data_IF_902517971834
#
_entry.id   IF_902517971834
#
_cell.length_a   1.000
_cell.length_b   1.000
_cell.length_c   1.000
_cell.angle_alpha   90.00
_cell.angle_beta   90.00
_cell.angle_gamma   90.00
#
_symmetry.space_group_name_H-M   'P 1'
#
loop_
_entity.id
_entity.type
_entity.pdbx_description
1 polymer ?
#
# COMPACT_ATOMS: atom_id res chain seq x y z
N UNK A 1 -8.11 13.07 28.29
CA UNK A 1 -6.18 12.92 27.88
C UNK A 1 -6.35 13.62 26.60
N UNK A 2 -5.89 14.62 26.08
CA UNK A 2 -6.43 15.71 25.61
C UNK A 2 -5.63 15.48 24.28
N UNK A 3 -6.05 15.11 23.20
CA UNK A 3 -4.96 14.74 21.78
C UNK A 3 -4.39 16.53 21.61
N UNK A 4 -3.00 16.64 21.78
CA UNK A 4 -2.26 18.03 21.70
C UNK A 4 -1.76 17.41 20.08
N UNK A 5 -2.21 18.26 18.98
CA UNK A 5 -1.89 17.89 17.55
C UNK A 5 -1.18 16.38 17.21
N UNK A 6 -2.26 15.07 16.79
CA UNK A 6 -1.80 14.25 15.89
C UNK A 6 -1.25 15.47 14.44
N UNK A 7 0.60 15.68 14.67
CA UNK A 7 0.87 15.93 13.34
C UNK A 7 0.39 14.53 13.13
N UNK A 8 0.19 15.23 11.58
CA UNK A 8 -0.04 14.86 9.94
C UNK A 8 1.08 14.05 9.68
N UNK A 9 0.74 12.72 10.16
CA UNK A 9 1.69 11.55 9.93
C UNK A 9 1.83 11.68 8.60
N UNK A 10 3.03 11.97 8.14
CA UNK A 10 3.10 12.21 6.00
C UNK A 10 3.02 10.87 5.59
N UNK A 11 1.88 10.23 5.79
CA UNK A 11 1.55 8.95 5.19
C UNK A 11 1.71 8.85 3.72
N UNK A 12 2.33 9.85 3.28
CA UNK A 12 2.44 9.63 1.57
C UNK A 12 3.32 8.61 1.18
N UNK A 13 3.07 7.65 0.56
CA UNK A 13 3.87 6.28 0.35
C UNK A 13 4.82 6.29 -0.54
N UNK A 14 5.37 7.85 -0.50
CA UNK A 14 6.91 7.79 -1.07
C UNK A 14 7.64 8.18 0.73
N UNK A 15 7.38 8.68 1.30
CA UNK A 15 7.97 8.55 2.16
C UNK A 15 8.33 7.44 3.50
N UNK A 16 7.28 6.28 2.52
CA UNK A 16 7.60 5.20 3.66
C UNK A 16 8.53 3.73 2.79
N UNK A 17 9.10 3.58 3.77
CA UNK A 17 10.34 2.39 3.24
C UNK A 17 9.65 1.12 2.78
N UNK A 18 10.36 1.02 1.67
CA UNK A 18 9.77 0.09 0.50
C UNK A 18 9.61 -1.37 0.68
N UNK A 19 10.48 -1.72 1.64
CA UNK A 19 11.01 -3.16 1.85
C UNK A 19 10.66 -3.26 3.48
N UNK A 20 10.20 -2.76 4.14
CA UNK A 20 10.15 -2.89 5.48
C UNK A 20 9.04 -1.86 5.79
N UNK A 21 8.75 -2.00 7.20
CA UNK A 21 7.84 -1.09 8.14
C UNK A 21 8.31 0.40 8.13
N UNK A 22 7.80 1.79 8.32
CA UNK A 22 7.69 2.30 8.58
C UNK A 22 8.03 3.51 7.80
N UNK A 23 8.31 4.86 8.39
CA UNK A 23 8.67 5.71 7.80
C UNK A 23 10.34 5.64 7.20
N UNK A 24 10.70 6.90 6.28
CA UNK A 24 12.34 7.28 6.12
C UNK A 24 12.43 7.98 7.48
N UNK A 25 11.73 8.39 7.33
CA UNK A 25 12.04 9.85 8.59
C UNK A 25 12.09 9.31 10.22
N UNK A 26 11.62 8.27 10.57
CA UNK A 26 11.83 7.57 11.71
C UNK A 26 12.52 6.58 11.73
N UNK A 27 13.72 6.48 12.28
CA UNK A 27 14.57 5.88 13.12
C UNK A 27 13.89 4.74 14.15
N UNK A 28 13.70 3.86 13.95
CA UNK A 28 13.14 3.25 15.64
C UNK A 28 14.54 3.73 16.65
N UNK A 29 14.02 4.14 17.65
CA UNK A 29 15.01 4.16 18.81
C UNK A 29 16.07 3.22 19.64
N UNK A 30 16.37 2.50 18.32
CA UNK A 30 17.07 1.46 18.97
C UNK A 30 18.94 1.80 18.54
N UNK A 31 18.89 3.00 17.78
CA UNK A 31 20.43 2.90 17.40
C UNK A 31 21.68 2.77 18.02
N UNK A 32 21.58 2.89 19.07
CA UNK A 32 22.62 2.87 20.02
C UNK A 32 21.87 1.82 20.99
N UNK A 33 21.06 0.81 20.84
CA UNK A 33 20.97 -0.51 21.45
C UNK A 33 21.29 -1.69 20.45
N UNK A 34 21.15 -1.52 19.17
CA UNK A 34 21.07 -2.53 18.02
C UNK A 34 22.39 -3.46 18.01
N UNK A 35 23.78 -2.85 18.36
CA UNK A 35 24.21 -3.82 18.34
C UNK A 35 24.11 -5.12 19.87
N UNK A 36 23.75 -4.51 21.10
CA UNK A 36 23.50 -5.53 22.07
C UNK A 36 22.23 -6.31 22.00
N UNK A 37 21.19 -5.52 20.87
CA UNK A 37 20.12 -6.79 20.48
C UNK A 37 20.46 -7.37 19.72
N UNK A 38 21.35 -7.31 18.70
CA UNK A 38 21.72 -7.98 17.44
C UNK A 38 22.28 -9.32 18.46
N UNK A 39 23.85 -8.98 19.36
CA UNK A 39 24.41 -9.93 20.02
C UNK A 39 23.63 -11.32 20.44
N UNK A 40 22.28 -10.75 21.41
CA UNK A 40 21.28 -11.37 22.52
C UNK A 40 21.13 -12.40 21.34
N UNK A 41 20.18 -11.84 20.35
CA UNK A 41 19.46 -12.99 19.52
C UNK A 41 20.48 -13.68 18.71
N UNK A 42 21.57 -13.25 18.42
CA UNK A 42 22.55 -14.31 17.39
C UNK A 42 22.65 -16.10 18.66
N UNK A 43 22.75 -15.09 19.76
CA UNK A 43 23.12 -16.07 20.89
C UNK A 43 22.33 -16.72 21.10
N UNK A 44 21.03 -16.38 21.44
CA UNK A 44 19.86 -16.81 21.88
C UNK A 44 19.66 -18.44 20.83
N UNK A 45 19.74 -17.42 19.53
CA UNK A 45 19.23 -18.23 18.12
C UNK A 45 20.14 -19.28 17.81
N UNK A 46 21.55 -19.25 18.31
CA UNK A 46 22.53 -19.96 17.56
C UNK A 46 22.85 -19.41 16.47
N UNK A 47 22.84 -17.89 15.78
CA UNK A 47 22.94 -17.61 14.29
C UNK A 47 24.32 -17.45 13.91
N UNK A 48 24.19 -17.82 12.60
CA UNK A 48 25.61 -17.57 12.55
C UNK A 48 25.76 -16.46 11.42
N UNK A 49 26.51 -15.46 11.66
CA UNK A 49 26.58 -13.87 10.85
C UNK A 49 26.15 -14.26 9.41
N UNK A 50 25.06 -13.95 8.63
CA UNK A 50 25.03 -13.85 7.86
C UNK A 50 24.33 -12.23 7.67
N UNK A 51 24.49 -11.08 6.97
CA UNK A 51 24.05 -9.74 6.61
C UNK A 51 23.94 -9.89 5.65
N UNK A 52 22.49 -9.97 5.15
CA UNK A 52 22.28 -9.93 3.69
C UNK A 52 21.93 -8.13 3.38
N UNK A 53 22.89 -7.62 3.07
CA UNK A 53 22.50 -6.02 2.31
C UNK A 53 20.99 -5.78 1.57
N UNK A 54 20.28 -4.85 1.75
CA UNK A 54 18.81 -4.53 1.34
C UNK A 54 19.73 -4.02 0.11
N UNK A 55 18.61 -4.69 -1.12
CA UNK A 55 18.74 -4.21 -2.59
C UNK A 55 18.00 -2.36 -2.34
N UNK A 56 18.60 -1.99 -3.26
CA UNK A 56 17.99 -0.59 -3.71
C UNK A 56 16.78 -0.74 -4.43
N UNK A 57 15.40 0.21 -4.57
CA UNK A 57 14.58 -0.28 -5.20
C UNK A 57 14.46 -0.41 -6.51
N UNK A 58 15.82 0.60 -6.97
CA UNK A 58 16.41 0.59 -8.28
C UNK A 58 17.37 -0.05 -8.62
N UNK A 59 17.42 -1.49 -7.86
CA UNK A 59 18.51 -2.50 -8.57
C UNK A 59 17.40 -3.65 -8.95
N UNK A 60 15.98 -3.27 -8.32
CA UNK A 60 14.98 -4.84 -9.21
C UNK A 60 14.98 -4.24 -10.28
N UNK A 61 14.66 -5.72 -11.34
CA UNK A 61 13.96 -5.91 -12.46
C UNK A 61 13.11 -6.38 -13.05
N UNK A 62 11.61 -5.96 -12.57
CA UNK A 62 10.34 -6.55 -12.95
C UNK A 62 10.58 -6.77 -14.33
N UNK A 63 10.06 -8.14 -14.87
CA UNK A 63 9.80 -8.14 -16.29
C UNK A 63 8.44 -6.99 -17.20
N UNK A 64 9.06 -6.32 -18.35
CA UNK A 64 8.31 -5.83 -18.79
C UNK A 64 6.87 -5.72 -18.43
N UNK A 65 5.89 -4.81 -18.08
CA UNK A 65 4.54 -4.75 -18.22
C UNK A 65 3.79 -5.22 -19.97
N UNK A 66 2.38 -5.96 -19.61
CA UNK A 66 1.72 -6.41 -20.31
C UNK A 66 0.64 -4.93 -20.84
N UNK A 67 0.57 -4.28 -20.08
CA UNK A 67 -0.28 -3.48 -20.31
C UNK A 67 0.45 -2.15 -21.14
N UNK A 68 0.82 -2.24 -22.76
CA UNK A 68 0.82 -1.75 -23.61
C UNK A 68 -0.04 -1.31 -24.75
N UNK A 69 0.34 0.34 -25.30
CA UNK A 69 -0.26 0.15 -26.74
C UNK A 69 -1.90 0.92 -26.35
N UNK A 70 -2.40 0.32 -26.95
CA UNK A 70 -3.84 0.12 -26.66
C UNK A 70 -4.77 0.12 -25.65
N UNK A 71 -3.99 -1.04 -24.82
CA UNK A 71 -4.12 -1.66 -23.61
C UNK A 71 -4.08 -0.16 -22.30
N UNK A 72 -3.23 0.25 -22.53
CA UNK A 72 -2.69 1.55 -21.99
C UNK A 72 -3.47 2.56 -21.94
N UNK A 73 -3.65 3.18 -23.75
CA UNK A 73 -4.55 4.29 -23.69
C UNK A 73 -5.92 3.90 -23.36
N UNK A 74 -6.11 2.54 -23.32
CA UNK A 74 -7.75 2.44 -22.58
C UNK A 74 -7.83 2.73 -21.01
N UNK A 75 -7.03 2.43 -20.48
CA UNK A 75 -6.75 2.93 -18.57
C UNK A 75 -6.37 4.42 -19.03
N UNK A 76 -5.73 5.45 -20.19
CA UNK A 76 -5.13 6.71 -19.60
C UNK A 76 -6.67 7.27 -19.82
N UNK A 77 -7.72 6.46 -20.97
CA UNK A 77 -8.66 7.37 -21.18
C UNK A 77 -9.63 7.02 -19.99
N UNK A 78 -9.69 6.12 -19.19
CA UNK A 78 -10.25 6.06 -17.28
C UNK A 78 -10.10 6.95 -16.85
N UNK A 79 -8.37 7.13 -16.30
CA UNK A 79 -8.35 8.04 -15.44
C UNK A 79 -7.69 8.62 -15.49
N UNK A 80 -7.16 9.07 -16.60
CA UNK A 80 -5.97 10.23 -17.36
C UNK A 80 -4.72 9.63 -16.99
N UNK A 81 -3.50 10.54 -18.11
CA UNK A 81 -2.31 9.97 -17.68
C UNK A 81 -1.91 9.88 -16.46
N UNK A 82 -2.01 10.61 -15.60
CA UNK A 82 -1.11 10.96 -14.61
C UNK A 82 -1.33 10.00 -13.21
N UNK A 83 -2.60 9.10 -13.74
CA UNK A 83 -3.35 8.49 -12.64
C UNK A 83 -3.26 6.34 -12.96
N UNK A 84 -2.23 6.43 -14.14
CA UNK A 84 -1.88 5.26 -14.56
C UNK A 84 -0.88 5.26 -14.44
N UNK A 85 0.13 4.13 -13.46
CA UNK A 85 1.37 3.88 -13.54
C UNK A 85 1.68 2.56 -14.38
N UNK A 86 2.94 2.89 -14.84
CA UNK A 86 3.71 1.34 -15.67
C UNK A 86 4.73 1.18 -15.32
N UNK A 87 5.34 2.38 -15.02
CA UNK A 87 7.44 2.46 -14.19
C UNK A 87 7.44 0.85 -13.20
N UNK A 88 8.58 0.89 -13.63
CA UNK A 88 8.98 -0.33 -12.42
C UNK A 88 8.74 0.20 -10.89
N UNK A 89 9.35 1.59 -10.38
CA UNK A 89 8.84 1.50 -9.37
C UNK A 89 7.57 1.62 -8.40
N UNK A 90 6.67 1.83 -9.15
CA UNK A 90 5.28 1.60 -8.54
C UNK A 90 4.65 0.50 -8.99
N UNK A 91 5.07 -0.30 -9.94
CA UNK A 91 5.08 -1.55 -10.12
C UNK A 91 5.49 -2.85 -8.90
N UNK A 92 6.15 -2.09 -8.85
CA UNK A 92 7.06 -3.07 -7.14
C UNK A 92 6.49 -2.31 -6.32
N UNK A 93 6.12 -1.33 -5.70
CA UNK A 93 5.39 -1.15 -4.69
C UNK A 93 4.26 -1.76 -4.11
N UNK A 94 3.53 -2.36 -5.46
CA UNK A 94 2.23 -2.77 -5.66
C UNK A 94 1.94 -3.91 -5.48
N UNK A 95 3.26 -4.61 -5.59
CA UNK A 95 2.71 -6.06 -5.87
C UNK A 95 3.33 -7.02 -4.55
N UNK A 96 3.72 -6.26 -3.71
CA UNK A 96 3.63 -7.41 -2.74
C UNK A 96 2.57 -6.26 -0.94
N UNK A 97 2.22 -7.20 0.06
CA UNK A 97 2.19 -6.60 1.38
C UNK A 97 3.39 -6.37 2.35
N UNK A 98 2.89 -6.35 3.41
CA UNK A 98 4.58 -6.40 4.39
C UNK A 98 4.55 -7.64 5.71
N UNK A 99 3.91 -9.03 4.86
CA UNK A 99 4.09 -9.80 5.82
C UNK A 99 6.05 -9.69 6.01
N UNK A 100 6.50 -10.67 6.92
CA UNK A 100 7.88 -11.48 7.12
C UNK A 100 8.20 -11.76 5.47
N UNK A 101 7.47 -12.91 4.74
CA UNK A 101 7.66 -13.23 3.67
C UNK A 101 7.62 -12.17 2.64
N UNK A 102 7.32 -11.40 2.68
CA UNK A 102 6.62 -10.40 1.73
C UNK A 102 7.82 -9.02 1.76
N UNK A 103 8.31 -9.03 2.79
CA UNK A 103 9.18 -8.08 3.17
C UNK A 103 10.47 -8.43 3.42
N UNK A 104 11.08 -10.17 3.39
CA UNK A 104 12.63 -10.68 2.68
C UNK A 104 11.97 -11.21 1.37
N UNK A 105 11.06 -11.50 0.40
CA UNK A 105 11.13 -11.61 -0.91
C UNK A 105 11.55 -10.13 -1.77
N UNK A 106 10.76 -9.20 -1.22
CA UNK A 106 10.80 -7.52 -1.52
C UNK A 106 12.57 -7.48 -0.98
N UNK A 107 13.16 -7.86 0.01
CA UNK A 107 14.49 -7.24 0.13
C UNK A 107 15.71 -8.32 -0.61
N UNK A 108 15.01 -9.37 -1.04
CA UNK A 108 15.86 -10.82 -1.64
C UNK A 108 15.74 -10.59 -2.99
N UNK A 109 14.93 -9.92 -3.77
CA UNK A 109 14.66 -9.48 -5.03
C UNK A 109 14.32 -11.50 -5.70
N UNK A 110 13.37 -11.80 -4.40
CA UNK A 110 12.57 -13.16 -4.52
C UNK A 110 11.19 -13.07 -4.88
N UNK A 111 10.16 -12.02 -5.40
CA UNK A 111 9.27 -11.44 -6.12
C UNK A 111 8.98 -11.97 -7.31
N UNK A 112 8.34 -13.21 -7.60
CA UNK A 112 8.12 -13.97 -8.97
C UNK A 112 7.37 -13.15 -9.83
N UNK A 113 6.28 -11.94 -9.63
CA UNK A 113 5.52 -11.64 -10.55
C UNK A 113 4.83 -10.36 -9.69
N UNK A 114 4.98 -9.47 -10.61
CA UNK A 114 4.76 -7.86 -10.42
C UNK A 114 3.39 -7.94 -11.12
N UNK A 115 2.73 -6.77 -10.69
CA UNK A 115 1.56 -5.72 -11.56
C UNK A 115 2.11 -5.22 -12.74
N UNK A 116 1.24 -5.10 -13.59
CA UNK A 116 1.41 -5.11 -14.87
C UNK A 116 1.30 -3.11 -15.03
N UNK A 117 0.13 -2.94 -14.00
CA UNK A 117 -0.32 -1.08 -13.93
C UNK A 117 -0.71 -1.14 -12.92
N UNK A 118 -0.68 0.36 -12.34
CA UNK A 118 -1.53 1.05 -11.16
C UNK A 118 -2.21 1.66 -11.64
N UNK A 119 -3.26 1.83 -10.97
CA UNK A 119 -4.39 2.75 -11.27
C UNK A 119 -4.52 3.19 -10.13
N UNK A 120 -5.28 4.98 -9.76
CA UNK A 120 -5.60 5.63 -9.17
C UNK A 120 -7.11 6.44 -9.17
N UNK A 121 -8.27 5.53 -8.83
CA UNK A 121 -9.48 5.86 -9.39
C UNK A 121 -9.52 7.09 -8.35
N UNK A 122 -10.70 7.97 -8.53
CA UNK A 122 -10.78 9.22 -7.84
C UNK A 122 -12.98 9.31 -7.76
N UNK A 123 -13.57 7.94 -8.31
CA UNK A 123 -15.11 7.48 -8.68
C UNK A 123 -15.19 6.36 -8.85
N UNK A 124 -16.01 5.94 -8.43
CA UNK A 124 -16.94 4.78 -8.21
C UNK A 124 -17.26 4.66 -9.66
N UNK A 125 -17.42 5.35 -11.10
CA UNK A 125 -17.17 5.10 -12.30
C UNK A 125 -16.51 4.94 -12.99
N UNK A 126 -15.38 5.59 -12.51
CA UNK A 126 -13.85 4.69 -13.24
C UNK A 126 -13.54 3.25 -12.43
N UNK A 127 -13.95 2.98 -11.30
CA UNK A 127 -13.77 1.62 -10.75
C UNK A 127 -15.01 0.67 -12.00
N UNK A 128 -15.86 1.03 -11.88
CA UNK A 128 -16.96 0.11 -13.20
C UNK A 128 -16.53 -0.25 -14.16
N UNK A 129 -16.17 1.14 -15.14
CA UNK A 129 -15.21 1.37 -16.38
C UNK A 129 -13.78 0.08 -16.39
N UNK A 130 -13.31 0.50 -15.55
CA UNK A 130 -12.59 -0.76 -14.80
C UNK A 130 -13.00 -2.20 -15.16
N UNK A 131 -13.54 -2.68 -13.76
CA UNK A 131 -14.10 -3.90 -14.44
C UNK A 131 -14.66 -4.38 -15.24
N UNK A 132 -15.22 -3.58 -16.17
CA UNK A 132 -16.33 -4.15 -17.45
C UNK A 132 -14.84 -4.15 -18.68
N UNK A 133 -13.79 -2.89 -18.66
CA UNK A 133 -12.58 -3.30 -19.41
C UNK A 133 -11.64 -4.47 -19.22
N UNK A 134 -11.55 -4.52 -17.69
CA UNK A 134 -10.73 -6.28 -17.16
C UNK A 134 -11.59 -7.41 -18.21
N UNK A 135 -12.87 -7.18 -17.46
CA UNK A 135 -13.48 -9.04 -17.95
C UNK A 135 -12.98 -8.89 -18.94
N UNK A 136 -13.85 -7.66 -20.22
CA UNK A 136 -13.28 -7.70 -21.55
C UNK A 136 -11.95 -8.06 -21.79
N UNK A 137 -10.82 -7.51 -21.63
CA UNK A 137 -9.31 -7.73 -21.55
C UNK A 137 -8.53 -9.04 -20.86
N UNK A 138 -9.50 -9.96 -20.18
CA UNK A 138 -9.00 -10.99 -19.17
C UNK A 138 -7.79 -10.64 -18.16
N UNK A 139 -8.15 -9.43 -17.39
CA UNK A 139 -7.39 -8.87 -16.57
C UNK A 139 -7.53 -9.47 -15.22
N UNK A 140 -6.87 -9.67 -14.10
CA UNK A 140 -6.77 -9.78 -12.81
C UNK A 140 -6.81 -8.32 -12.31
N UNK A 141 -7.37 -7.90 -11.46
CA UNK A 141 -7.87 -6.76 -10.39
C UNK A 141 -7.17 -7.01 -9.14
N UNK A 142 -6.23 -6.56 -8.94
CA UNK A 142 -6.06 -6.36 -7.15
C UNK A 142 -6.52 -5.00 -6.71
N UNK A 143 -7.46 -5.12 -5.37
CA UNK A 143 -7.50 -3.54 -4.74
C UNK A 143 -6.27 -3.86 -3.96
N UNK A 144 -6.04 -1.95 -3.65
CA UNK A 144 -4.76 -1.68 -2.78
C UNK A 144 -5.52 -0.01 -2.25
N UNK A 145 -5.02 -0.62 -0.74
CA UNK A 145 -5.20 0.58 0.37
C UNK A 145 -3.56 0.60 0.93
N UNK A 146 -3.26 0.94 1.98
CA UNK A 146 -2.50 1.02 2.53
C UNK A 146 -1.36 0.00 1.65
N UNK A 147 -1.04 -0.68 1.62
CA UNK A 147 -0.18 -2.26 1.51
C UNK A 147 0.49 -2.74 2.44
N UNK A 148 -0.16 -2.88 3.84
CA UNK A 148 -0.22 -3.07 4.75
C UNK A 148 -0.29 -4.49 5.12
N UNK A 149 -1.27 -5.12 4.25
CA UNK A 149 -1.48 -6.26 4.38
C UNK A 149 -0.38 -7.50 4.60
N UNK A 150 -0.64 -8.31 5.65
CA UNK A 150 0.03 -9.33 6.19
C UNK A 150 0.19 -11.03 6.06
N UNK A 151 -1.35 -10.83 5.28
CA UNK A 151 -1.81 -12.50 4.74
C UNK A 151 -1.90 -12.70 3.29
N UNK A 152 -0.79 -11.77 2.49
CA UNK A 152 -1.17 -12.14 1.15
C UNK A 152 -1.99 -11.45 0.71
N UNK A 153 -3.26 -10.40 0.97
CA UNK A 153 -4.32 -10.47 0.41
C UNK A 153 -3.99 -9.10 -1.08
N UNK A 154 -2.94 -8.55 -1.06
CA UNK A 154 -2.39 -7.59 -2.20
C UNK A 154 -1.24 -8.17 -2.83
N UNK A 155 -0.82 -9.44 -2.84
CA UNK A 155 -0.01 -9.99 -4.01
C UNK A 155 -0.44 -10.36 -5.34
N UNK A 156 0.70 -10.09 -5.89
CA UNK A 156 0.94 -10.03 -7.41
C UNK A 156 0.34 -11.46 -7.78
N UNK A 157 -0.33 -11.74 -8.14
CA UNK A 157 -1.13 -12.87 -8.55
C UNK A 157 -1.98 -12.62 -9.82
N UNK A 158 -1.34 -13.30 -10.89
CA UNK A 158 -2.64 -13.06 -12.21
C UNK A 158 -3.90 -14.61 -12.16
N UNK A 159 -3.39 -15.41 -11.35
CA UNK A 159 -4.45 -15.95 -11.11
C UNK A 159 -4.95 -17.05 -12.80
N UNK A 160 -4.17 -17.10 -13.98
CA UNK A 160 -4.23 -16.91 -15.15
C UNK A 160 -5.00 -16.01 -15.88
N UNK A 161 -5.07 -14.86 -15.71
CA UNK A 161 -5.24 -13.77 -16.35
C UNK A 161 -4.04 -13.55 -17.34
N UNK A 162 -4.44 -12.85 -18.12
CA UNK A 162 -3.62 -12.01 -18.93
C UNK A 162 -2.44 -10.85 -18.78
N UNK A 163 -3.27 -10.24 -18.03
CA UNK A 163 -2.32 -9.31 -17.14
C UNK A 163 -2.83 -9.04 -15.76
N UNK A 164 -1.97 -7.86 -15.02
CA UNK A 164 -2.95 -7.90 -13.46
C UNK A 164 -2.60 -6.48 -12.95
N UNK A 165 -3.33 -5.60 -12.87
CA UNK A 165 -3.79 -4.52 -12.39
C UNK A 165 -4.19 -3.81 -11.32
N UNK A 166 -3.31 -3.22 -10.49
CA UNK A 166 -3.64 -3.28 -9.30
C UNK A 166 -4.63 -1.46 -8.95
N UNK A 167 -5.57 -1.66 -8.20
CA UNK A 167 -6.28 -0.29 -7.93
C UNK A 167 -5.73 0.27 -6.75
N UNK A 168 -5.14 1.23 -6.89
CA UNK A 168 -4.82 2.11 -5.43
C UNK A 168 -6.11 3.01 -5.10
N UNK A 169 -6.12 3.01 -4.25
CA UNK A 169 -7.89 3.46 -3.44
C UNK A 169 -7.51 4.70 -2.62
N UNK A 170 -6.35 5.15 -2.84
CA UNK A 170 -5.80 6.16 -1.54
C UNK A 170 -6.55 7.29 -2.03
N UNK A 171 -6.69 7.35 -3.56
CA UNK A 171 -7.35 9.08 -4.05
C UNK A 171 -8.68 8.72 -3.67
N UNK A 172 -9.56 7.92 -2.76
CA UNK A 172 -10.96 8.13 -3.01
C UNK A 172 -11.03 7.81 -1.31
N UNK A 173 -10.55 9.52 -0.36
CA UNK A 173 -10.48 9.56 0.46
C UNK A 173 -11.34 10.40 1.35
N UNK A 174 -12.58 10.40 1.24
CA UNK A 174 -13.21 11.86 1.59
C UNK A 174 -14.54 11.13 2.52
N UNK A 175 -14.35 12.04 3.65
CA UNK A 175 -16.19 11.92 4.31
C UNK A 175 -17.11 12.63 3.79
N UNK A 176 -17.85 11.13 3.30
CA UNK A 176 -18.75 11.67 2.53
C UNK A 176 -20.57 12.35 3.35
N UNK A 177 -20.39 11.44 4.69
CA UNK A 177 -21.36 11.81 4.98
C UNK A 177 -21.24 11.64 6.82
N UNK A 178 -21.89 12.26 7.62
CA UNK A 178 -21.84 11.85 8.94
C UNK A 178 -23.22 12.07 9.65
N UNK A 179 -24.14 11.16 10.34
CA UNK A 179 -25.20 11.63 10.77
C UNK A 179 -25.26 11.57 12.34
N UNK A 180 -25.08 12.62 12.53
CA UNK A 180 -25.58 12.76 14.32
C UNK A 180 -26.07 12.08 15.10
N UNK A 181 -27.21 11.86 14.76
CA UNK A 181 -28.38 11.00 15.52
C UNK A 181 -28.31 9.83 16.12
N UNK A 182 -27.50 8.95 14.55
CA UNK A 182 -27.07 7.78 14.66
C UNK A 182 -25.41 7.59 14.99
N UNK A 183 -25.01 8.38 14.92
CA UNK A 183 -23.08 8.65 14.96
C UNK A 183 -23.13 7.72 14.31
N UNK A 184 -23.23 7.18 12.51
CA UNK A 184 -22.44 6.87 12.01
C UNK A 184 -21.95 7.92 10.46
N UNK A 185 -20.98 7.59 10.00
CA UNK A 185 -19.79 8.17 9.44
C UNK A 185 -20.10 7.32 7.95
N UNK A 186 -20.08 7.47 7.25
CA UNK A 186 -19.32 7.51 5.47
C UNK A 186 -18.58 7.89 4.96
N UNK A 187 -17.22 6.99 4.74
CA UNK A 187 -16.21 7.16 4.03
C UNK A 187 -15.97 6.66 2.73
N UNK A 188 -15.27 7.54 1.31
CA UNK A 188 -14.86 6.55 0.76
C UNK A 188 -13.47 5.74 1.79
N UNK A 189 -13.34 4.03 0.69
CA UNK A 189 -12.83 3.30 1.35
C UNK A 189 -11.04 3.59 0.94
N UNK A 190 -10.36 4.29 0.81
CA UNK A 190 -9.03 4.74 0.65
C UNK A 190 -8.54 5.59 1.90
N UNK A 191 -9.27 6.26 2.88
CA UNK A 191 -8.79 7.19 4.09
C UNK A 191 -7.99 6.13 4.62
N UNK A 192 -6.75 6.84 5.52
CA UNK A 192 -6.15 6.49 6.49
C UNK A 192 -6.83 6.55 7.35
N UNK A 193 -6.07 5.56 9.00
CA UNK A 193 -6.80 5.70 9.76
C UNK A 193 -6.54 7.03 10.51
N UNK A 194 -5.67 7.50 10.21
CA UNK A 194 -5.28 9.08 11.33
C UNK A 194 -6.04 10.26 9.93
N UNK A 195 -6.50 10.26 9.33
CA UNK A 195 -6.97 11.26 8.09
C UNK A 195 -8.44 10.87 8.80
N UNK A 196 -8.98 9.62 9.12
CA UNK A 196 -10.48 9.79 9.30
C UNK A 196 -10.44 9.74 10.59
N UNK A 197 -9.31 9.37 11.46
CA UNK A 197 -9.71 10.10 12.67
C UNK A 197 -9.90 12.06 12.71
N UNK A 198 -8.45 12.16 12.11
CA UNK A 198 -8.53 13.75 12.06
C UNK A 198 -9.91 14.84 11.54
N UNK A 199 -10.35 13.56 10.45
CA UNK A 199 -11.70 14.58 9.85
C UNK A 199 -12.95 14.07 10.90
N UNK A 200 -12.98 13.27 11.55
CA UNK A 200 -13.77 13.06 12.76
C UNK A 200 -13.55 13.94 13.67
N UNK A 201 -12.61 14.24 14.60
CA UNK A 201 -12.57 15.37 15.52
C UNK A 201 -12.67 16.63 14.99
N UNK A 202 -12.75 17.04 13.77
CA UNK A 202 -13.13 18.06 13.35
C UNK A 202 -14.57 18.64 13.88
N UNK A 203 -15.19 17.57 13.77
CA UNK A 203 -16.79 17.32 14.08
C UNK A 203 -17.04 17.12 15.27
N UNK A 204 -16.14 17.11 16.62
CA UNK A 204 -16.32 16.30 17.94
C UNK A 204 -16.88 15.01 17.60
N UNK A 205 -16.25 14.17 16.81
CA UNK A 205 -16.48 12.59 16.79
C UNK A 205 -14.89 11.75 16.86
N UNK A 206 -15.32 10.38 17.16
CA UNK A 206 -13.73 9.68 17.19
C UNK A 206 -14.11 8.20 16.50
N UNK A 207 -13.76 7.41 15.88
CA UNK A 207 -14.25 6.15 15.31
C UNK A 207 -13.87 5.56 16.80
N UNK A 208 -12.36 5.53 17.48
CA UNK A 208 -12.30 4.89 18.54
C UNK A 208 -11.49 3.60 18.18
N UNK A 209 -11.38 3.45 17.18
CA UNK A 209 -10.90 2.01 16.85
C UNK A 209 -9.26 2.06 15.86
N UNK A 210 -8.08 1.66 16.66
CA UNK A 210 -7.09 1.78 16.62
C UNK A 210 -6.17 0.51 15.75
N UNK A 211 -6.19 -0.45 14.65
CA UNK A 211 -5.93 -1.53 14.75
C UNK A 211 -4.52 -1.22 14.44
N UNK A 212 -3.65 -2.29 14.44
CA UNK A 212 -2.15 -2.62 14.58
C UNK A 212 -1.02 -1.57 13.64
N UNK A 213 -1.88 -2.00 12.05
CA UNK A 213 -1.02 -1.06 11.06
C UNK A 213 -2.22 0.08 10.75
N UNK A 214 -2.75 1.32 12.29
CA UNK A 214 -3.44 2.36 11.80
C UNK A 214 -2.88 3.20 10.87
N UNK A 215 -1.83 3.71 11.06
CA UNK A 215 -0.73 4.70 10.33
C UNK A 215 -0.87 3.84 8.87
N UNK A 216 -1.12 2.88 8.49
CA UNK A 216 -0.61 2.21 7.19
C UNK A 216 -1.58 1.36 6.34
N UNK A 217 -2.75 1.79 7.09
CA UNK A 217 -3.61 0.68 6.48
C UNK A 217 -5.05 1.98 6.44
N UNK A 218 -5.62 1.22 5.58
CA UNK A 218 -6.86 2.17 4.61
C UNK A 218 -8.24 1.75 5.65
N UNK A 219 -9.11 2.21 5.49
CA UNK A 219 -10.62 2.19 5.83
C UNK A 219 -11.26 0.86 5.18
N UNK A 220 -10.78 0.36 3.75
CA UNK A 220 -11.41 -0.46 3.00
C UNK A 220 -10.64 -1.64 2.84
N UNK A 221 -9.21 -1.08 3.35
CA UNK A 221 -8.14 -2.12 2.96
C UNK A 221 -7.88 -3.41 4.30
#
# INVERSE_FOLDING_TARGET
>A
MIYTEVKALNTRRENLRWNAWGSLDNDFFYADRIGPILNYIRHTLKMQETITPSLRLTDLRPAESKIKGTNLSSLQRIFGKNRVKTDNAERILHSAGRSYFDVMRLRGNLLKTYVDAVVYPETELEIEKLLKLAVQRNWAIIPFGGGSSVVGGVEAKSGGKKAIVCVDMTRMNRLIALNPVSSVATFEAGIYGPDLELALAKQGYTLGHFPQSFEYSTLGG
#
